data_IF_260123856417
#
_entry.id   IF_260123856417
#
_cell.length_a   1.000
_cell.length_b   1.000
_cell.length_c   1.000
_cell.angle_alpha   90.00
_cell.angle_beta   90.00
_cell.angle_gamma   90.00
#
_symmetry.space_group_name_H-M   'P 1'
#
loop_
_entity.id
_entity.type
_entity.pdbx_description
1 polymer ?
#
# COMPACT_ATOMS: atom_id res chain seq x y z
N UNK A 1 5.96 -3.91 -5.49
CA UNK A 1 5.93 -2.22 -5.03
C UNK A 1 4.44 -1.95 -5.90
N UNK A 2 4.01 -2.18 -6.95
CA UNK A 2 2.87 -1.99 -7.22
C UNK A 2 1.24 -2.81 -6.93
N UNK A 3 1.63 -3.76 -6.46
CA UNK A 3 0.63 -4.67 -5.59
C UNK A 3 0.11 -4.06 -4.15
N UNK A 4 1.06 -3.63 -3.47
CA UNK A 4 1.16 -2.66 -2.07
C UNK A 4 0.08 -1.64 -2.12
N UNK A 5 0.84 -0.79 -3.62
CA UNK A 5 0.30 0.71 -4.11
C UNK A 5 -1.21 0.59 -3.91
N UNK A 6 -1.68 -0.94 -4.72
CA UNK A 6 -3.15 -0.88 -5.44
C UNK A 6 -3.91 -1.53 -4.18
N UNK A 7 -3.33 -2.28 -3.07
CA UNK A 7 -4.28 -2.36 -2.21
C UNK A 7 -4.16 -1.17 -0.80
N UNK A 8 -3.30 -0.11 -0.80
CA UNK A 8 -3.49 1.14 -0.33
C UNK A 8 -4.18 2.31 -0.97
N UNK A 9 -4.66 1.71 -1.94
CA UNK A 9 -5.54 3.11 -2.98
C UNK A 9 -7.32 2.43 -2.57
N UNK A 10 -6.79 1.01 -2.29
CA UNK A 10 -8.89 -0.02 -2.16
C UNK A 10 -8.94 0.65 -0.72
N UNK A 11 -7.55 0.55 0.08
CA UNK A 11 -8.12 0.05 1.61
C UNK A 11 -8.25 1.58 2.36
N UNK A 12 -7.36 2.43 1.50
CA UNK A 12 -7.69 4.31 1.77
C UNK A 12 -8.82 4.55 1.34
N UNK A 13 -9.77 3.84 0.21
CA UNK A 13 -10.93 3.95 -0.40
C UNK A 13 -12.18 3.67 0.79
N UNK A 14 -11.77 2.02 1.21
CA UNK A 14 -12.02 2.01 2.49
C UNK A 14 -12.39 2.46 3.25
N UNK A 15 -11.67 2.83 4.14
CA UNK A 15 -11.37 3.93 5.36
C UNK A 15 -11.90 5.01 5.27
N UNK A 16 -12.50 5.46 3.91
CA UNK A 16 -13.05 7.07 3.60
C UNK A 16 -14.51 6.81 3.52
N UNK A 17 -15.14 5.87 3.90
CA UNK A 17 -16.67 5.55 3.31
C UNK A 17 -17.07 5.04 2.27
N UNK A 18 -16.23 4.99 1.77
CA UNK A 18 -15.75 4.70 0.25
C UNK A 18 -15.36 3.38 -0.25
N UNK A 19 -16.38 2.28 0.30
CA UNK A 19 -16.42 1.37 -0.18
C UNK A 19 -17.27 1.02 -1.00
N UNK A 20 -18.65 1.96 -1.02
CA UNK A 20 -19.50 1.89 -2.36
C UNK A 20 -19.25 2.43 -3.66
N UNK A 21 -17.97 1.84 -4.14
CA UNK A 21 -17.09 2.11 -5.33
C UNK A 21 -18.56 1.95 -6.58
N UNK A 22 -18.62 2.54 -7.66
CA UNK A 22 -18.65 2.64 -8.82
C UNK A 22 -18.18 1.33 -9.39
N UNK A 23 -18.75 -0.29 -9.67
CA UNK A 23 -17.76 -0.96 -10.18
C UNK A 23 -16.97 -1.03 -11.64
N UNK A 24 -18.14 0.16 -12.34
CA UNK A 24 -18.22 0.26 -13.91
C UNK A 24 -17.76 1.98 -14.23
N UNK A 25 -17.32 1.70 -15.40
CA UNK A 25 -17.05 3.46 -15.57
C UNK A 25 -18.48 3.89 -15.65
N UNK A 26 -19.76 3.20 -16.43
CA UNK A 26 -21.03 3.80 -16.45
C UNK A 26 -21.51 3.96 -15.11
N UNK A 27 -21.11 3.24 -14.13
CA UNK A 27 -21.99 3.54 -12.86
C UNK A 27 -21.73 4.65 -11.93
N UNK A 28 -19.86 5.41 -12.39
CA UNK A 28 -18.96 6.35 -11.78
C UNK A 28 -20.07 7.23 -12.62
N UNK A 29 -19.73 7.16 -13.57
CA UNK A 29 -20.40 8.36 -14.91
C UNK A 29 -21.77 9.00 -14.89
N UNK A 30 -22.30 8.20 -14.25
CA UNK A 30 -24.18 8.04 -14.09
C UNK A 30 -24.24 8.63 -13.00
N UNK A 31 -23.70 8.28 -11.70
CA UNK A 31 -23.46 9.62 -10.22
C UNK A 31 -23.50 10.67 -10.59
N UNK A 32 -22.35 11.26 -11.04
CA UNK A 32 -22.07 12.57 -11.81
C UNK A 32 -23.18 13.53 -12.51
N UNK A 33 -23.47 12.19 -13.52
CA UNK A 33 -24.71 13.00 -14.28
C UNK A 33 -25.79 13.32 -13.46
N UNK A 34 -26.14 12.70 -12.76
CA UNK A 34 -27.23 12.94 -12.00
C UNK A 34 -27.04 13.89 -10.67
N UNK A 35 -25.54 13.95 -10.65
CA UNK A 35 -24.91 15.17 -9.65
C UNK A 35 -25.27 16.35 -10.71
N UNK A 36 -24.87 16.59 -12.38
CA UNK A 36 -25.03 17.60 -13.07
C UNK A 36 -26.37 18.27 -13.46
N UNK A 37 -27.03 17.37 -13.32
CA UNK A 37 -28.91 17.49 -13.95
C UNK A 37 -30.01 17.75 -12.95
N UNK A 38 -29.07 17.45 -11.42
CA UNK A 38 -29.73 18.02 -10.03
C UNK A 38 -29.22 19.51 -9.68
N UNK A 39 -27.93 19.84 -9.91
CA UNK A 39 -27.37 21.20 -9.20
C UNK A 39 -27.49 22.08 -10.83
N UNK A 40 -27.89 23.41 -10.62
CA UNK A 40 -27.77 24.38 -11.18
C UNK A 40 -26.60 25.14 -11.52
N UNK A 41 -26.07 24.99 -13.22
CA UNK A 41 -24.71 25.28 -13.31
C UNK A 41 -23.89 26.92 -12.80
N UNK A 42 -24.60 27.76 -12.50
CA UNK A 42 -24.30 28.64 -11.67
C UNK A 42 -23.50 28.21 -10.55
N UNK A 43 -24.01 26.94 -9.29
CA UNK A 43 -23.34 26.44 -8.42
C UNK A 43 -22.80 25.15 -7.98
N UNK A 44 -22.62 24.80 -9.41
CA UNK A 44 -21.55 23.37 -9.95
C UNK A 44 -20.46 24.46 -10.59
N UNK A 45 -19.19 23.96 -9.87
CA UNK A 45 -17.91 23.88 -10.01
C UNK A 45 -16.80 22.30 -10.23
N UNK A 46 -17.08 22.09 -11.77
CA UNK A 46 -16.41 20.82 -12.12
C UNK A 46 -14.70 21.25 -11.67
N UNK A 47 -14.16 20.64 -10.81
CA UNK A 47 -12.59 20.45 -10.73
C UNK A 47 -11.90 20.01 -11.43
N UNK A 48 -11.16 20.46 -12.40
CA UNK A 48 -9.84 20.16 -13.04
C UNK A 48 -8.87 19.76 -12.96
N UNK A 49 -7.79 18.65 -11.88
CA UNK A 49 -7.02 18.70 -11.09
C UNK A 49 -5.60 19.36 -12.06
N UNK A 50 -5.56 18.89 -13.56
CA UNK A 50 -4.67 19.69 -14.38
C UNK A 50 -4.59 21.32 -14.79
N UNK A 51 -5.73 21.91 -14.72
CA UNK A 51 -6.22 23.63 -14.64
C UNK A 51 -6.41 24.19 -13.87
N UNK A 52 -7.33 24.00 -13.09
CA UNK A 52 -8.04 24.52 -11.87
C UNK A 52 -6.90 24.80 -10.67
N UNK A 53 -6.78 25.94 -10.21
CA UNK A 53 -5.84 26.28 -9.04
C UNK A 53 -6.65 26.36 -7.89
N UNK A 54 -6.19 27.07 -6.92
CA UNK A 54 -6.87 27.23 -5.40
C UNK A 54 -7.64 28.51 -5.93
N UNK A 55 -7.14 29.62 -6.40
CA UNK A 55 -7.86 30.81 -6.86
C UNK A 55 -9.26 30.78 -7.41
N UNK A 56 -9.12 29.82 -8.15
CA UNK A 56 -10.08 29.22 -8.88
C UNK A 56 -10.94 28.80 -8.02
N UNK A 57 -10.75 27.82 -6.91
CA UNK A 57 -11.83 26.98 -5.94
C UNK A 57 -12.24 28.91 -5.06
N UNK A 58 -11.84 29.47 -4.80
CA UNK A 58 -11.60 30.49 -3.54
C UNK A 58 -12.72 31.59 -4.72
N UNK A 59 -12.34 31.76 -5.72
CA UNK A 59 -13.45 32.65 -6.44
C UNK A 59 -14.68 31.86 -6.73
N UNK A 60 -14.98 30.33 -6.90
CA UNK A 60 -16.10 29.88 -6.59
C UNK A 60 -17.26 29.99 -5.22
N UNK A 61 -15.89 29.87 -4.46
CA UNK A 61 -16.42 30.06 -3.06
C UNK A 61 -16.81 31.38 -2.26
N UNK A 62 -16.52 32.95 -3.47
CA UNK A 62 -16.49 34.06 -3.02
C UNK A 62 -15.27 34.06 -1.66
N UNK A 63 -14.63 33.33 -1.49
CA UNK A 63 -13.79 33.76 -0.53
C UNK A 63 -12.34 34.37 -0.84
N UNK A 64 -12.50 36.18 -0.29
CA UNK A 64 -11.57 37.09 -0.46
C UNK A 64 -10.85 37.64 0.74
N UNK A 65 -9.50 36.98 0.92
CA UNK A 65 -8.20 37.32 0.52
C UNK A 65 -8.31 35.71 0.03
N UNK A 66 -7.78 35.13 -1.30
CA UNK A 66 -8.26 33.54 -1.48
C UNK A 66 -6.57 33.13 -0.30
N UNK A 67 -6.50 31.87 0.99
CA UNK A 67 -5.28 32.63 1.64
C UNK A 67 -4.46 31.16 1.29
N UNK A 68 -4.74 30.75 0.21
CA UNK A 68 -3.73 29.79 -0.60
C UNK A 68 -3.53 29.98 -2.28
N UNK A 69 -2.01 30.44 -3.14
CA UNK A 69 -2.19 30.38 -4.73
C UNK A 69 -1.69 29.39 -5.26
N UNK A 70 -1.59 29.04 -6.58
CA UNK A 70 -1.55 28.21 -7.07
C UNK A 70 -1.76 26.53 -7.05
N UNK A 71 -1.33 25.71 -7.68
CA UNK A 71 -1.89 24.44 -8.31
C UNK A 71 -2.30 23.76 -6.92
N UNK A 72 -3.44 23.05 -6.74
CA UNK A 72 -3.62 22.35 -5.63
C UNK A 72 -2.61 21.48 -5.19
N UNK A 73 -1.95 20.78 -4.40
CA UNK A 73 -0.64 19.96 -4.04
C UNK A 73 -0.87 18.55 -3.91
N UNK A 74 -0.90 17.86 -5.42
CA UNK A 74 -0.62 16.54 -5.02
C UNK A 74 0.08 15.72 -4.33
N UNK A 75 -0.04 15.71 -3.41
CA UNK A 75 0.62 14.66 -2.25
C UNK A 75 0.29 13.06 -2.95
N UNK A 76 1.28 12.04 -3.24
CA UNK A 76 0.94 10.91 -3.03
C UNK A 76 1.57 10.55 -1.34
N UNK A 77 0.41 11.73 -0.78
CA UNK A 77 0.58 11.29 0.76
C UNK A 77 0.03 10.19 1.10
N UNK A 78 0.79 9.45 1.45
CA UNK A 78 0.72 8.21 2.16
C UNK A 78 0.00 8.00 3.56
N UNK A 79 0.60 9.51 4.05
CA UNK A 79 0.57 9.59 5.61
C UNK A 79 -0.61 10.81 5.56
N UNK A 80 -1.78 11.10 4.93
CA UNK A 80 -2.49 12.41 4.71
C UNK A 80 -3.35 12.27 6.47
N UNK A 81 -3.89 11.05 7.28
CA UNK A 81 -4.19 10.88 8.34
C UNK A 81 -3.45 10.95 9.07
N UNK A 82 -2.24 10.96 9.21
CA UNK A 82 -1.26 11.04 9.99
C UNK A 82 -1.20 12.79 10.42
N UNK A 83 -0.90 13.42 9.41
CA UNK A 83 -0.45 14.38 9.25
C UNK A 83 -1.91 15.28 10.23
N UNK A 84 -3.22 15.11 9.15
CA UNK A 84 -4.41 15.86 9.51
C UNK A 84 -4.63 15.61 10.77
N UNK A 85 -4.48 14.53 11.72
CA UNK A 85 -4.92 14.13 12.92
C UNK A 85 -3.59 13.13 13.74
N UNK A 86 -2.71 14.37 14.33
CA UNK A 86 -1.52 13.69 14.40
C UNK A 86 -1.92 13.23 16.32
N UNK A 87 -2.93 13.56 16.87
CA UNK A 87 -3.22 13.04 18.19
C UNK A 87 -4.02 11.27 17.93
N UNK A 88 -4.32 11.25 16.85
CA UNK A 88 -5.69 10.25 16.18
C UNK A 88 -4.20 8.50 16.12
N UNK A 89 -3.40 9.38 16.02
CA UNK A 89 -2.13 8.29 15.08
C UNK A 89 -1.34 8.07 16.30
N UNK A 90 -0.60 9.11 17.00
CA UNK A 90 -0.21 8.55 18.73
C UNK A 90 -1.11 7.75 19.15
N UNK A 91 -2.56 7.92 19.38
CA UNK A 91 -3.20 7.16 19.99
C UNK A 91 -3.13 5.67 19.87
N UNK A 92 -3.02 5.22 18.46
CA UNK A 92 -2.55 4.27 17.43
C UNK A 92 -1.57 3.45 17.56
N UNK A 93 -0.06 4.43 17.60
CA UNK A 93 1.16 4.13 17.52
C UNK A 93 1.53 2.63 18.33
N UNK A 94 0.77 2.60 19.52
CA UNK A 94 0.69 1.42 20.43
C UNK A 94 0.23 0.08 19.89
N UNK A 95 -0.41 -0.17 18.81
CA UNK A 95 -1.11 -0.74 18.67
C UNK A 95 -0.44 -1.52 16.95
N UNK A 96 0.19 -0.10 16.77
CA UNK A 96 1.56 -0.40 15.36
C UNK A 96 2.59 -1.00 16.02
N UNK A 97 3.20 -0.68 17.16
CA UNK A 97 4.23 -1.22 17.42
C UNK A 97 4.32 -3.01 17.72
N UNK A 98 3.41 -2.49 18.43
CA UNK A 98 2.64 -4.66 19.37
C UNK A 98 2.80 -5.43 17.84
N UNK A 99 1.90 -4.65 16.76
CA UNK A 99 1.92 -5.80 15.37
C UNK A 99 3.01 -6.05 14.89
N UNK A 100 4.43 -4.58 14.61
CA UNK A 100 5.61 -4.65 14.04
C UNK A 100 6.23 -5.68 14.69
N UNK A 101 6.25 -5.56 16.57
CA UNK A 101 7.46 -6.47 17.00
C UNK A 101 6.44 -8.43 17.11
N UNK A 102 5.32 -8.80 16.64
CA UNK A 102 4.47 -9.69 16.47
C UNK A 102 5.13 -10.11 15.47
N UNK A 103 4.88 -9.24 13.78
CA UNK A 103 5.69 -9.50 12.51
C UNK A 103 7.32 -9.90 12.49
N UNK A 104 7.77 -9.19 13.37
CA UNK A 104 9.32 -9.44 13.98
C UNK A 104 9.75 -11.17 13.89
N UNK A 105 8.65 -11.29 15.31
CA UNK A 105 8.57 -12.89 15.50
C UNK A 105 8.58 -13.30 14.54
N UNK A 106 7.45 -13.52 13.83
CA UNK A 106 6.97 -14.48 13.01
C UNK A 106 7.58 -14.39 11.94
N UNK A 107 8.71 -13.04 10.92
CA UNK A 107 9.26 -13.37 10.17
C UNK A 107 10.76 -14.25 10.81
N UNK A 108 11.05 -13.49 11.91
CA UNK A 108 12.56 -14.31 12.47
C UNK A 108 12.13 -16.09 12.83
N UNK A 109 11.10 -16.41 13.66
CA UNK A 109 10.56 -17.86 13.36
C UNK A 109 10.58 -18.31 11.79
N UNK A 110 9.94 -18.05 10.56
CA UNK A 110 10.71 -18.64 9.58
C UNK A 110 11.66 -18.07 8.73
N UNK A 111 12.54 -17.52 9.38
CA UNK A 111 13.42 -17.57 8.47
C UNK A 111 14.46 -18.10 9.35
N UNK A 112 14.51 -18.43 10.28
CA UNK A 112 15.16 -19.91 11.35
C UNK A 112 14.75 -21.05 10.67
N UNK A 113 13.88 -21.15 10.42
CA UNK A 113 13.08 -22.82 9.85
C UNK A 113 13.81 -23.02 8.37
N UNK A 114 13.95 -21.78 7.92
CA UNK A 114 14.77 -21.66 6.48
C UNK A 114 16.12 -22.27 6.70
N UNK A 115 16.80 -21.20 7.19
CA UNK A 115 17.84 -21.86 7.87
C UNK A 115 18.16 -22.91 8.05
N UNK A 116 17.72 -23.65 9.45
CA UNK A 116 17.78 -25.02 9.53
C UNK A 116 17.36 -26.06 8.37
N UNK A 117 16.34 -25.98 7.37
CA UNK A 117 15.94 -26.78 6.64
C UNK A 117 17.24 -26.55 5.75
N UNK A 118 17.72 -25.36 5.09
CA UNK A 118 18.94 -25.62 4.34
C UNK A 118 20.18 -25.95 4.82
N UNK A 119 20.77 -26.02 6.06
CA UNK A 119 21.68 -26.51 6.65
C UNK A 119 21.80 -28.17 7.04
N UNK A 120 19.98 -28.31 7.29
CA UNK A 120 19.72 -30.21 6.79
C UNK A 120 20.56 -30.52 5.78
N UNK A 121 19.91 -30.55 4.73
CA UNK A 121 19.91 -30.52 3.46
C UNK A 121 21.30 -30.31 2.58
N UNK A 122 21.94 -29.33 3.80
CA UNK A 122 23.47 -29.34 3.03
C UNK A 122 24.00 -30.52 3.90
N UNK A 123 23.84 -30.89 4.93
CA UNK A 123 24.42 -32.44 5.96
C UNK A 123 24.51 -33.03 5.11
N UNK A 124 22.57 -33.81 4.64
CA UNK A 124 22.97 -34.60 3.91
C UNK A 124 23.34 -34.69 2.35
N UNK A 125 23.61 -33.97 1.88
CA UNK A 125 24.38 -33.20 0.60
C UNK A 125 25.56 -33.80 0.81
N UNK A 126 26.41 -33.62 2.32
CA UNK A 126 27.73 -34.51 2.74
C UNK A 126 27.56 -35.06 2.57
N UNK A 127 26.69 -36.07 3.63
CA UNK A 127 26.89 -37.38 3.77
C UNK A 127 27.00 -38.10 2.76
N UNK A 128 26.03 -37.77 1.54
CA UNK A 128 25.86 -38.51 0.10
C UNK A 128 26.93 -38.58 -0.66
N UNK A 129 27.67 -37.36 -0.22
CA UNK A 129 28.93 -37.27 -1.38
C UNK A 129 30.06 -38.30 -0.81
N UNK A 130 30.00 -38.17 0.91
CA UNK A 130 31.20 -39.00 1.32
C UNK A 130 31.36 -40.49 0.98
N UNK A 131 29.88 -41.14 1.55
CA UNK A 131 29.10 -42.30 0.85
C UNK A 131 29.79 -42.81 -0.72
N UNK A 132 29.65 -41.76 -1.74
CA UNK A 132 29.37 -41.76 -3.09
C UNK A 132 31.37 -42.32 -3.51
N UNK A 133 32.22 -41.49 -2.63
CA UNK A 133 33.00 -41.35 -2.03
C UNK A 133 34.08 -42.60 -2.01
N UNK A 134 33.07 -43.24 -0.57
CA UNK A 134 33.88 -44.67 0.04
C UNK A 134 33.98 -45.73 -1.27
N UNK A 135 32.40 -45.57 -2.42
CA UNK A 135 32.04 -46.92 -3.34
C UNK A 135 33.41 -46.83 -3.87
N UNK A 136 33.30 -45.64 -4.78
CA UNK A 136 34.56 -45.56 -5.78
C UNK A 136 35.74 -46.17 -5.53
N UNK A 137 36.32 -45.79 -4.44
CA UNK A 137 37.83 -46.51 -3.57
C UNK A 137 37.69 -47.47 -3.45
N UNK A 138 36.78 -48.09 -3.02
CA UNK A 138 36.70 -49.91 -2.72
C UNK A 138 36.48 -50.46 -3.96
N UNK A 139 36.20 -49.39 -5.21
CA UNK A 139 36.13 -50.64 -6.73
C UNK A 139 37.01 -50.73 -7.07
N UNK A 140 38.09 -49.54 -6.85
CA UNK A 140 39.46 -49.51 -7.47
C UNK A 140 40.60 -50.32 -6.98
N UNK A 141 40.46 -50.59 -5.82
CA UNK A 141 41.03 -51.84 -4.47
C UNK A 141 40.82 -53.45 -5.02
N UNK A 142 39.82 -53.71 -6.18
CA UNK A 142 39.08 -54.39 -6.53
C UNK A 142 39.76 -55.30 -7.98
N UNK A 143 39.82 -53.93 -8.74
CA UNK A 143 40.70 -54.06 -10.52
C UNK A 143 41.51 -54.30 -10.33
#
# INVERSE_FOLDING_TARGET
WHSLNGGRRVLSHWYSGLALHAHSRDVYESFYRGVRERVPKDRLFEWHMKKHKWEDLCKFLNVTPCPRSGKLARAINVFNFERDFPLCFIARLPLYLLLHFVNWRVYGFILNIFVALLQGTLVVFLCLRKRVGLGRAKEQEVS
#
